data_IF_025585064571
#
_entry.id   IF_025585064571
#
_cell.length_a   1.000
_cell.length_b   1.000
_cell.length_c   1.000
_cell.angle_alpha   90.00
_cell.angle_beta   90.00
_cell.angle_gamma   90.00
#
_symmetry.space_group_name_H-M   'P 1'
#
loop_
_entity.id
_entity.type
_entity.pdbx_description
1 polymer ?
#
# COMPACT_ATOMS: atom_id res chain seq x y z
N UNK A 1 36.59 -10.36 36.86
CA UNK A 1 36.28 -9.62 35.74
C UNK A 1 35.26 -10.35 34.86
N UNK A 2 34.13 -10.14 35.01
CA UNK A 2 32.85 -11.29 34.39
C UNK A 2 32.57 -10.17 32.90
N UNK A 3 32.57 -10.84 31.61
CA UNK A 3 32.18 -9.96 30.53
C UNK A 3 30.99 -10.17 30.06
N UNK A 4 29.83 -9.43 30.82
CA UNK A 4 28.47 -9.54 30.43
C UNK A 4 28.34 -9.01 28.59
N UNK A 5 28.03 -10.14 27.81
CA UNK A 5 27.51 -10.43 26.52
C UNK A 5 26.07 -9.97 26.41
N UNK A 6 25.56 -8.54 26.58
CA UNK A 6 24.31 -8.47 25.83
C UNK A 6 23.87 -8.97 24.43
N UNK A 7 23.76 -10.33 24.73
CA UNK A 7 22.65 -10.67 23.67
C UNK A 7 21.78 -10.16 23.48
N UNK A 8 21.80 -9.06 22.28
CA UNK A 8 20.06 -8.68 21.58
C UNK A 8 19.73 -9.76 21.21
N UNK A 9 18.19 -10.34 21.36
CA UNK A 9 17.82 -10.99 19.89
C UNK A 9 17.84 -10.31 19.06
N UNK A 10 18.03 -11.15 18.05
CA UNK A 10 17.66 -11.04 16.36
C UNK A 10 16.16 -10.47 16.33
N UNK A 11 15.59 -8.78 16.02
CA UNK A 11 14.78 -8.68 15.67
C UNK A 11 14.37 -8.89 14.39
N UNK A 12 13.67 -10.21 14.31
CA UNK A 12 12.74 -10.66 13.29
C UNK A 12 11.51 -10.54 13.56
N UNK A 13 10.89 -9.23 13.37
CA UNK A 13 9.66 -9.10 13.23
C UNK A 13 9.04 -9.35 11.53
N UNK A 14 9.46 -10.66 11.14
CA UNK A 14 8.49 -11.47 10.12
C UNK A 14 7.29 -10.86 10.14
N UNK A 15 6.72 -11.00 9.20
CA UNK A 15 5.71 -10.81 8.25
C UNK A 15 4.40 -11.41 8.58
N UNK A 16 4.73 -12.70 9.51
CA UNK A 16 4.17 -13.70 10.14
C UNK A 16 3.10 -13.47 11.34
N UNK A 17 3.70 -11.81 11.83
CA UNK A 17 2.79 -11.57 13.42
C UNK A 17 1.29 -10.57 12.92
N UNK A 18 1.49 -9.81 11.93
CA UNK A 18 0.20 -9.22 10.90
C UNK A 18 -1.00 -10.02 11.02
N UNK A 19 -0.53 -11.36 10.34
CA UNK A 19 -1.81 -12.11 9.70
C UNK A 19 -2.12 -12.46 11.29
N UNK A 20 -1.63 -13.07 11.99
CA UNK A 20 -2.17 -13.55 13.25
C UNK A 20 -2.73 -13.03 13.97
N UNK A 21 -2.27 -11.52 14.34
CA UNK A 21 -2.94 -10.79 15.01
C UNK A 21 -4.22 -10.53 14.26
N UNK A 22 -4.44 -10.25 12.86
CA UNK A 22 -5.84 -9.93 12.07
C UNK A 22 -6.62 -10.81 12.52
N UNK A 23 -6.12 -12.40 12.26
CA UNK A 23 -7.59 -13.75 12.66
C UNK A 23 -7.37 -13.13 14.05
N UNK A 24 -6.73 -12.94 15.09
CA UNK A 24 -7.07 -13.32 16.55
C UNK A 24 -8.19 -11.87 16.65
N UNK A 25 -7.82 -11.42 16.65
CA UNK A 25 -9.67 -9.52 16.26
C UNK A 25 -10.66 -10.47 15.27
N UNK A 26 -10.79 -10.90 14.59
CA UNK A 26 -11.30 -11.41 13.61
C UNK A 26 -12.46 -12.25 14.49
N UNK A 27 -11.71 -13.55 15.08
CA UNK A 27 -12.24 -13.85 16.34
C UNK A 27 -12.88 -13.44 17.26
N UNK A 28 -12.36 -12.26 17.51
CA UNK A 28 -12.89 -11.38 19.07
C UNK A 28 -14.82 -11.00 18.53
N UNK A 29 -14.70 -10.40 17.47
CA UNK A 29 -15.85 -9.77 17.53
C UNK A 29 -16.76 -10.75 16.84
N UNK A 30 -18.14 -10.84 17.57
CA UNK A 30 -19.18 -11.62 17.16
C UNK A 30 -19.79 -10.97 15.89
N UNK A 31 -19.36 -11.75 14.63
CA UNK A 31 -19.75 -11.90 13.90
C UNK A 31 -21.51 -11.98 13.31
N UNK A 32 -22.01 -10.71 13.53
CA UNK A 32 -23.75 -11.04 13.13
C UNK A 32 -24.17 -10.95 11.68
N UNK A 33 -23.94 -12.62 11.44
CA UNK A 33 -24.58 -12.95 10.32
C UNK A 33 -26.21 -12.18 9.55
N UNK A 34 -26.23 -11.12 9.67
CA UNK A 34 -27.77 -10.44 9.82
C UNK A 34 -28.05 -9.28 9.10
N UNK A 35 -27.24 -8.64 8.74
CA UNK A 35 -26.87 -7.02 8.90
C UNK A 35 -26.53 -6.93 7.00
N UNK A 36 -27.16 -7.53 6.73
CA UNK A 36 -26.85 -6.79 4.81
C UNK A 36 -27.48 -5.15 5.18
N UNK A 37 -26.27 -4.33 5.49
CA UNK A 37 -26.79 -2.64 5.44
C UNK A 37 -26.33 -2.26 3.91
N UNK A 38 -27.21 -3.01 3.06
CA UNK A 38 -27.47 -2.19 2.28
C UNK A 38 -28.18 -0.84 2.30
N UNK A 39 -28.46 -0.16 3.65
CA UNK A 39 -29.07 0.98 3.64
C UNK A 39 -28.17 1.96 4.23
N UNK A 40 -27.87 2.68 2.81
CA UNK A 40 -27.28 3.99 3.17
C UNK A 40 -27.90 5.21 4.32
N UNK A 41 -28.34 4.60 5.94
CA UNK A 41 -28.58 5.05 6.80
C UNK A 41 -27.40 6.46 6.88
N UNK A 42 -27.75 7.45 6.67
CA UNK A 42 -27.08 8.81 6.63
C UNK A 42 -26.68 8.64 7.82
N UNK A 43 -25.56 8.54 8.24
CA UNK A 43 -24.97 8.37 9.79
C UNK A 43 -25.21 9.11 10.33
N UNK A 44 -25.62 8.85 11.59
CA UNK A 44 -26.43 9.54 12.30
C UNK A 44 -25.00 10.05 13.25
N UNK A 45 -24.28 10.61 13.05
CA UNK A 45 -23.36 11.58 13.26
C UNK A 45 -23.38 11.88 14.93
N UNK A 46 -24.31 12.91 15.10
CA UNK A 46 -24.80 13.75 16.39
C UNK A 46 -25.52 12.28 17.49
N UNK A 47 -26.42 11.67 16.92
CA UNK A 47 -26.39 10.63 17.46
C UNK A 47 -25.63 9.36 18.53
N UNK A 48 -24.53 8.86 17.14
CA UNK A 48 -22.99 8.86 17.39
C UNK A 48 -21.93 9.54 18.74
N UNK A 49 -21.89 10.87 18.37
CA UNK A 49 -21.06 11.77 19.18
C UNK A 49 -21.82 11.51 21.05
N UNK A 50 -22.98 11.68 21.07
CA UNK A 50 -23.85 11.54 22.00
C UNK A 50 -23.86 10.04 22.44
N UNK A 51 -23.85 9.33 22.07
CA UNK A 51 -23.54 7.87 22.52
C UNK A 51 -21.89 7.46 23.45
N UNK A 52 -20.93 8.42 22.22
CA UNK A 52 -19.86 8.02 22.73
C UNK A 52 -19.56 9.00 23.72
N UNK A 53 -20.16 9.92 24.02
CA UNK A 53 -19.74 10.94 25.00
C UNK A 53 -20.65 10.46 26.93
N UNK A 54 -21.93 9.97 26.41
CA UNK A 54 -22.66 9.19 27.09
C UNK A 54 -21.69 7.98 28.22
N UNK A 55 -20.86 6.99 27.26
CA UNK A 55 -20.33 5.81 27.81
C UNK A 55 -19.11 6.58 28.15
N UNK A 56 -17.94 7.48 27.62
CA UNK A 56 -17.24 8.05 28.28
C UNK A 56 -17.21 8.82 29.66
N UNK A 57 -18.09 9.09 30.05
CA UNK A 57 -18.77 9.65 31.10
C UNK A 57 -18.83 8.39 32.31
N UNK A 58 -19.40 7.19 31.99
CA UNK A 58 -19.36 5.99 32.72
C UNK A 58 -18.04 5.76 32.95
N UNK A 59 -16.97 6.03 32.20
CA UNK A 59 -15.66 5.38 32.60
C UNK A 59 -14.72 6.70 33.37
N UNK A 60 -13.96 6.28 35.09
CA UNK A 60 -13.55 6.57 35.00
C UNK A 60 -12.08 6.94 34.94
N UNK A 61 -12.26 8.82 34.63
CA UNK A 61 -11.05 9.14 34.32
C UNK A 61 -11.09 10.17 32.98
N UNK A 62 -12.46 9.76 31.81
CA UNK A 62 -13.06 10.49 31.14
C UNK A 62 -14.33 11.04 31.15
N UNK A 63 -14.91 11.57 32.95
CA UNK A 63 -15.76 12.17 32.95
C UNK A 63 -16.41 13.78 32.47
N UNK A 64 -14.90 13.96 32.08
CA UNK A 64 -14.99 15.70 31.51
C UNK A 64 -14.60 15.75 29.68
N UNK A 65 -14.73 14.35 29.23
CA UNK A 65 -14.96 13.91 27.75
C UNK A 65 -16.45 15.06 27.65
N UNK A 66 -16.32 15.57 26.40
CA UNK A 66 -17.61 16.08 25.79
C UNK A 66 -17.91 15.85 24.42
N UNK A 67 -18.70 16.62 23.86
CA UNK A 67 -19.04 16.36 22.43
C UNK A 67 -17.82 16.62 21.63
N UNK A 68 -17.17 17.67 22.08
CA UNK A 68 -15.73 18.22 20.45
C UNK A 68 -15.05 17.35 20.77
N UNK A 69 -14.39 16.61 22.13
CA UNK A 69 -13.51 15.46 22.51
C UNK A 69 -14.21 14.52 21.27
N UNK A 70 -15.14 13.31 21.76
CA UNK A 70 -15.52 12.90 20.74
C UNK A 70 -15.88 13.25 19.37
N UNK A 71 -16.18 13.95 18.73
CA UNK A 71 -16.07 14.25 17.75
C UNK A 71 -15.06 14.37 17.21
N UNK A 72 -13.95 14.81 17.96
CA UNK A 72 -12.27 15.01 17.33
C UNK A 72 -12.04 13.51 17.03
N UNK A 73 -12.30 12.40 18.13
CA UNK A 73 -12.09 11.26 17.76
C UNK A 73 -12.84 10.44 16.10
N UNK A 74 -13.61 10.89 16.40
CA UNK A 74 -14.56 10.35 14.85
C UNK A 74 -13.97 10.81 14.01
N UNK A 75 -13.21 12.26 13.76
CA UNK A 75 -12.84 13.00 12.59
C UNK A 75 -11.64 12.48 12.19
N UNK A 76 -10.53 11.61 13.30
CA UNK A 76 -8.91 11.05 12.97
C UNK A 76 -8.89 10.54 12.08
N UNK A 77 -10.00 9.62 11.37
CA UNK A 77 -9.42 8.75 10.16
C UNK A 77 -10.14 8.58 8.72
N UNK A 78 -11.11 9.41 8.67
CA UNK A 78 -11.49 9.80 7.18
C UNK A 78 -11.12 10.04 6.30
N UNK A 79 -9.70 10.69 6.61
CA UNK A 79 -8.76 11.56 5.49
C UNK A 79 -7.64 10.41 5.27
N UNK A 80 -7.26 9.59 6.46
CA UNK A 80 -5.91 9.33 6.30
C UNK A 80 -5.75 8.26 5.36
N UNK A 81 -5.03 7.91 4.58
CA UNK A 81 -4.41 6.95 3.67
C UNK A 81 -5.14 5.68 3.88
N UNK A 82 -5.76 5.13 3.73
CA UNK A 82 -6.11 3.90 4.34
C UNK A 82 -7.28 3.42 4.75
N UNK A 83 -7.99 4.46 5.76
CA UNK A 83 -9.18 4.47 6.19
C UNK A 83 -10.43 5.35 5.45
N UNK A 84 -10.00 6.21 4.44
CA UNK A 84 -10.99 6.72 3.52
C UNK A 84 -12.28 5.55 2.94
N UNK A 85 -13.36 6.07 3.31
CA UNK A 85 -14.59 5.87 2.44
C UNK A 85 -14.47 6.06 1.17
N UNK A 86 -14.26 5.29 0.02
CA UNK A 86 -14.46 5.88 -1.43
C UNK A 86 -15.98 5.21 -1.65
N UNK A 87 -16.19 6.01 -2.61
CA UNK A 87 -17.80 5.50 -3.55
C UNK A 87 -16.91 4.77 -4.05
N UNK A 88 -18.20 3.37 -4.99
CA UNK A 88 -17.93 2.72 -5.71
C UNK A 88 -17.06 3.28 -7.27
N UNK A 89 -16.99 4.76 -7.20
CA UNK A 89 -17.07 5.61 -8.59
C UNK A 89 -15.47 6.05 -8.75
N UNK A 90 -15.17 5.73 -7.48
CA UNK A 90 -14.01 6.47 -7.11
C UNK A 90 -13.07 5.15 -7.30
N UNK A 91 -13.32 4.12 -6.35
CA UNK A 91 -12.99 3.03 -6.47
C UNK A 91 -12.39 2.71 -8.11
N UNK A 92 -13.75 2.62 -8.66
CA UNK A 92 -13.09 2.45 -9.93
C UNK A 92 -12.34 3.28 -11.33
N UNK A 93 -12.19 4.66 -10.65
CA UNK A 93 -11.38 5.46 -11.37
C UNK A 93 -10.18 5.10 -10.59
N UNK A 94 -9.42 4.47 -9.40
CA UNK A 94 -8.52 4.31 -8.58
C UNK A 94 -7.50 3.08 -9.79
N UNK A 95 -8.79 1.99 -9.51
CA UNK A 95 -8.45 0.59 -10.25
C UNK A 95 -8.35 0.89 -11.67
N UNK A 96 -8.62 2.41 -12.29
CA UNK A 96 -8.70 2.30 -14.05
C UNK A 96 -7.13 3.07 -14.32
N UNK A 97 -6.82 4.40 -13.44
CA UNK A 97 -5.52 5.01 -12.95
C UNK A 97 -4.18 3.56 -12.99
N UNK A 98 -4.77 2.33 -12.16
CA UNK A 98 -3.57 1.43 -11.47
C UNK A 98 -3.67 1.06 -12.80
N UNK A 99 -4.45 0.67 -13.50
CA UNK A 99 -4.13 -0.38 -15.01
C UNK A 99 -3.29 0.65 -16.11
N UNK A 100 -3.76 1.52 -16.09
CA UNK A 100 -3.18 2.40 -17.01
C UNK A 100 -1.93 2.57 -16.82
N UNK A 101 -1.46 2.99 -15.58
CA UNK A 101 -0.24 3.06 -15.42
C UNK A 101 0.82 1.87 -15.43
N UNK A 102 0.22 0.38 -15.35
CA UNK A 102 0.50 -0.86 -15.24
C UNK A 102 1.08 -1.10 -16.82
N UNK A 103 0.13 -0.89 -17.85
CA UNK A 103 -0.05 -0.95 -19.17
C UNK A 103 1.35 0.11 -19.60
N UNK A 104 1.22 1.04 -19.45
CA UNK A 104 2.51 2.33 -19.44
C UNK A 104 3.76 1.76 -18.93
N UNK A 105 3.75 1.10 -17.96
CA UNK A 105 5.55 0.63 -17.61
C UNK A 105 5.62 -0.48 -18.46
N UNK A 106 4.52 -1.40 -18.72
CA UNK A 106 5.02 -2.56 -19.71
C UNK A 106 5.48 -1.92 -21.05
N UNK A 107 4.72 -1.15 -21.87
CA UNK A 107 5.13 -0.54 -22.81
C UNK A 107 6.69 -0.52 -23.00
N UNK A 108 6.84 0.55 -22.02
CA UNK A 108 7.96 1.25 -21.95
C UNK A 108 9.39 -0.10 -21.57
N UNK A 109 9.14 -0.88 -20.88
CA UNK A 109 9.65 -1.68 -20.78
C UNK A 109 9.95 -2.62 -22.19
N UNK A 110 8.51 -3.08 -23.19
CA UNK A 110 8.74 -3.54 -24.22
C UNK A 110 9.81 -2.47 -25.01
N UNK A 111 9.70 -1.27 -25.33
CA UNK A 111 10.29 -0.67 -26.06
C UNK A 111 11.68 -0.75 -25.95
N UNK A 112 11.80 -0.47 -24.24
CA UNK A 112 13.56 -0.53 -23.93
C UNK A 112 14.03 -1.85 -24.21
N UNK A 113 13.45 -2.99 -24.72
CA UNK A 113 14.42 -4.09 -24.46
C UNK A 113 14.46 -4.05 -26.34
N UNK A 114 13.45 -3.42 -27.11
CA UNK A 114 12.98 -3.61 -28.32
C UNK A 114 14.19 -2.89 -28.99
N UNK A 115 14.76 -1.82 -28.20
CA UNK A 115 16.27 -1.15 -28.57
C UNK A 115 17.18 -1.22 -28.34
N UNK A 116 17.21 -2.23 -27.40
CA UNK A 116 19.11 -2.95 -26.54
C UNK A 116 19.01 -4.28 -27.65
N UNK A 117 18.33 -5.08 -27.92
CA UNK A 117 18.24 -5.76 -29.54
C UNK A 117 18.68 -5.34 -30.74
N UNK A 118 17.97 -4.00 -31.17
CA UNK A 118 18.38 -3.09 -32.13
C UNK A 118 20.24 -2.93 -31.74
N UNK A 119 20.37 -1.92 -31.06
CA UNK A 119 21.76 -1.69 -30.56
C UNK A 119 22.59 -2.77 -31.15
N UNK A 120 22.57 -3.88 -30.01
CA UNK A 120 23.60 -5.17 -29.96
C UNK A 120 23.41 -5.76 -31.43
N UNK A 121 22.51 -5.61 -32.82
CA UNK A 121 22.81 -6.00 -33.48
C UNK A 121 23.54 -4.68 -34.28
N UNK A 122 23.14 -3.83 -33.91
CA UNK A 122 24.19 -2.77 -34.92
C UNK A 122 25.71 -2.93 -34.57
N UNK A 123 25.94 -3.52 -33.19
CA UNK A 123 27.60 -3.14 -33.06
C UNK A 123 28.41 -4.32 -33.26
N UNK A 124 27.19 -5.94 -33.33
CA UNK A 124 27.69 -7.03 -33.94
C UNK A 124 28.35 -6.88 -35.45
N UNK A 125 27.44 -5.90 -35.78
CA UNK A 125 27.40 -5.41 -37.77
C UNK A 125 28.95 -4.96 -37.42
N UNK A 126 29.05 -3.80 -36.72
CA UNK A 126 30.18 -2.75 -36.61
C UNK A 126 31.17 -3.61 -36.60
N UNK A 127 31.30 -4.38 -35.67
CA UNK A 127 32.34 -5.66 -35.47
C UNK A 127 32.69 -6.24 -36.50
N UNK A 128 31.81 -6.83 -36.80
CA UNK A 128 32.04 -7.75 -37.94
C UNK A 128 32.51 -7.14 -39.11
N UNK A 129 32.58 -6.07 -39.67
CA UNK A 129 32.78 -5.40 -40.74
C UNK A 129 33.91 -4.83 -40.50
N UNK A 130 34.49 -4.16 -39.40
CA UNK A 130 35.52 -3.90 -38.95
C UNK A 130 36.80 -5.13 -39.30
N UNK A 131 36.01 -6.66 -38.69
CA UNK A 131 37.23 -7.56 -38.93
C UNK A 131 37.22 -7.97 -40.27
N UNK A 132 36.51 -7.65 -40.93
CA UNK A 132 36.53 -7.65 -42.66
C UNK A 132 37.64 -7.21 -43.61
N UNK A 133 37.60 -5.52 -43.09
CA UNK A 133 38.30 -4.76 -43.41
C UNK A 133 40.12 -4.84 -42.88
N UNK A 134 39.59 -5.29 -41.88
CA UNK A 134 41.22 -5.74 -41.19
C UNK A 134 41.82 -7.00 -42.06
N UNK A 135 41.17 -7.84 -42.30
CA UNK A 135 41.37 -9.32 -42.95
C UNK A 135 41.64 -9.13 -44.60
N UNK A 136 41.06 -8.16 -45.19
CA UNK A 136 41.33 -7.14 -46.26
C UNK A 136 42.59 -6.54 -46.61
N UNK A 137 43.87 -6.08 -45.60
CA UNK A 137 44.38 -5.19 -45.53
C UNK A 137 44.72 -4.32 -45.48
N UNK A 138 43.27 -3.70 -45.86
CA UNK A 138 42.91 -2.16 -45.62
C UNK A 138 42.98 -1.60 -44.27
N UNK A 139 44.58 -0.60 -44.23
CA UNK A 139 44.88 0.21 -42.90
C UNK A 139 43.63 1.23 -42.97
N UNK A 140 42.60 1.33 -42.56
CA UNK A 140 41.74 2.52 -42.04
C UNK A 140 42.63 3.64 -41.39
N UNK A 141 43.49 4.62 -41.49
CA UNK A 141 43.73 5.77 -40.65
C UNK A 141 42.42 6.33 -39.90
#
# INVERSE_FOLDING_TARGET
MANVMTRQPPVIFSNLNMVMWVRAWRKLWPYDEGKDDDEEEEADIDGAVNEIRDICSTLPGFEQSDKDDAMGWLDVDSNDAGYQILTDQEIADMLNDAKSRRKESIFVFNLSNSFQRIQTQLDRMVTTQKMRLKKQGQHIF
#
